data_IF_551607398619
#
_entry.id   IF_551607398619
#
_cell.length_a   1.000
_cell.length_b   1.000
_cell.length_c   1.000
_cell.angle_alpha   90.00
_cell.angle_beta   90.00
_cell.angle_gamma   90.00
#
_symmetry.space_group_name_H-M   'P 1'
#
loop_
_entity.id
_entity.type
_entity.pdbx_description
1 polymer ?
#
# COMPACT_ATOMS: atom_id res chain seq x y z
N UNK A 1 -4.01 17.12 -20.35
CA UNK A 1 -4.62 16.74 -19.14
C UNK A 1 -4.65 17.56 -18.33
N UNK A 2 -5.48 17.17 -17.07
CA UNK A 2 -6.09 17.68 -15.95
C UNK A 2 -5.06 17.36 -15.02
N UNK A 3 -4.35 18.17 -13.78
CA UNK A 3 -3.78 18.13 -12.53
C UNK A 3 -4.77 19.05 -11.75
N UNK A 4 -5.36 18.16 -10.76
CA UNK A 4 -5.97 18.52 -9.43
C UNK A 4 -5.82 18.16 -8.33
N UNK A 5 -6.29 18.72 -7.24
CA UNK A 5 -6.63 18.56 -5.69
C UNK A 5 -5.28 19.08 -4.90
N UNK A 6 -5.61 19.47 -3.57
CA UNK A 6 -5.03 20.33 -2.86
C UNK A 6 -3.31 19.51 -2.46
N UNK A 7 -2.89 18.09 -3.01
CA UNK A 7 -1.78 17.69 -2.96
C UNK A 7 -0.65 17.96 -4.29
N UNK A 8 -1.49 18.47 -4.83
CA UNK A 8 -1.33 18.50 -6.19
C UNK A 8 0.51 19.09 -6.23
N UNK A 9 0.37 19.83 -5.86
CA UNK A 9 1.40 21.74 -5.88
C UNK A 9 2.16 21.71 -4.46
N UNK A 10 2.62 20.67 -3.68
CA UNK A 10 2.96 21.02 -1.96
C UNK A 10 4.70 20.16 -1.99
N UNK A 11 5.19 20.61 -1.27
CA UNK A 11 6.07 19.75 -0.77
C UNK A 11 5.90 19.32 0.57
N UNK A 12 5.43 20.15 1.37
CA UNK A 12 4.67 19.81 2.44
C UNK A 12 3.84 18.63 2.67
N UNK A 13 3.04 18.04 1.89
CA UNK A 13 2.44 16.82 1.46
C UNK A 13 2.88 15.60 1.39
N UNK A 14 4.44 15.98 0.31
CA UNK A 14 5.19 14.65 0.07
C UNK A 14 5.83 14.64 1.03
N UNK A 15 6.50 15.88 2.18
CA UNK A 15 7.25 15.29 3.56
C UNK A 15 6.63 15.09 4.63
N UNK A 16 5.28 15.13 4.96
CA UNK A 16 4.78 15.25 6.16
C UNK A 16 6.02 15.64 7.21
N UNK A 17 5.26 16.04 8.75
CA UNK A 17 6.11 16.43 9.90
C UNK A 17 7.39 15.45 10.02
N UNK A 18 8.28 15.97 10.73
CA UNK A 18 9.65 16.09 10.88
C UNK A 18 10.66 16.12 9.57
N UNK A 19 9.84 16.82 8.56
CA UNK A 19 10.64 17.25 7.39
C UNK A 19 11.19 19.23 7.65
N UNK A 20 12.50 19.31 8.30
CA UNK A 20 12.82 21.13 8.01
C UNK A 20 12.47 21.42 9.15
N UNK A 21 11.24 21.33 9.55
CA UNK A 21 10.85 21.70 10.98
C UNK A 21 9.98 20.78 11.70
N UNK A 22 9.34 20.88 12.84
CA UNK A 22 8.22 19.95 13.48
C UNK A 22 7.32 19.41 12.96
N UNK A 23 6.33 20.74 12.30
CA UNK A 23 5.33 19.95 11.37
C UNK A 23 5.11 19.81 10.47
N UNK A 24 6.49 20.25 9.63
CA UNK A 24 6.50 19.81 7.77
C UNK A 24 6.22 20.98 6.97
N UNK A 25 5.54 21.91 7.26
CA UNK A 25 4.71 23.27 6.60
C UNK A 25 5.77 24.15 6.02
N UNK A 26 6.99 24.16 6.75
CA UNK A 26 8.17 24.62 5.95
C UNK A 26 8.63 24.30 4.90
N UNK A 27 8.15 23.11 4.45
CA UNK A 27 9.06 22.54 3.00
C UNK A 27 8.91 22.85 2.02
N UNK A 28 7.67 23.50 1.34
CA UNK A 28 7.14 24.37 0.34
C UNK A 28 8.22 25.38 0.10
N UNK A 29 8.52 25.99 1.15
CA UNK A 29 9.77 26.93 1.00
C UNK A 29 11.41 26.49 1.13
N UNK A 30 11.69 25.93 1.80
CA UNK A 30 13.28 24.84 2.34
C UNK A 30 12.92 23.64 1.52
N UNK A 31 12.56 23.18 0.50
CA UNK A 31 12.60 22.44 -0.23
C UNK A 31 11.83 22.81 -1.78
N UNK A 32 11.86 24.03 -1.90
CA UNK A 32 11.76 24.94 -3.20
C UNK A 32 12.26 24.10 -4.38
N UNK A 33 13.32 23.81 -3.89
CA UNK A 33 14.52 22.92 -5.42
C UNK A 33 14.24 21.61 -5.79
N UNK A 34 13.21 21.31 -5.26
CA UNK A 34 12.60 19.89 -5.35
C UNK A 34 11.33 20.17 -6.15
N UNK A 35 11.14 18.72 -6.80
CA UNK A 35 9.52 18.66 -7.88
C UNK A 35 8.33 18.79 -7.01
N UNK A 36 7.35 19.45 -7.22
CA UNK A 36 5.99 19.20 -6.66
C UNK A 36 5.46 18.00 -7.68
N UNK A 37 4.42 17.48 -7.10
CA UNK A 37 3.90 16.32 -8.23
C UNK A 37 3.60 17.07 -9.41
N UNK A 38 2.82 18.51 -9.39
CA UNK A 38 2.82 19.14 -10.57
C UNK A 38 3.54 19.49 -11.40
N UNK A 39 4.81 19.69 -11.01
CA UNK A 39 5.67 19.77 -11.49
C UNK A 39 7.04 19.01 -11.82
N UNK A 40 6.77 17.45 -11.42
CA UNK A 40 7.53 16.51 -12.11
C UNK A 40 6.43 15.78 -13.36
N UNK A 41 5.33 16.17 -12.92
CA UNK A 41 4.24 15.40 -14.35
C UNK A 41 4.78 16.67 -15.06
N UNK A 42 4.66 17.94 -15.31
CA UNK A 42 4.88 18.96 -15.98
C UNK A 42 6.58 18.81 -16.96
N UNK A 43 7.60 18.54 -16.03
CA UNK A 43 8.87 18.20 -16.47
C UNK A 43 8.70 16.73 -17.48
N UNK A 44 8.06 15.87 -17.43
CA UNK A 44 7.32 14.71 -18.16
C UNK A 44 6.97 14.79 -19.13
N UNK A 45 5.91 15.93 -19.42
CA UNK A 45 4.82 16.60 -20.79
C UNK A 45 5.19 17.58 -21.42
N UNK A 46 5.55 18.16 -20.20
CA UNK A 46 5.69 19.88 -20.94
C UNK A 46 4.61 20.58 -20.03
N UNK A 47 4.66 22.00 -20.00
CA UNK A 47 3.87 22.67 -18.74
C UNK A 47 2.35 23.09 -19.96
N UNK A 48 2.89 23.23 -21.16
CA UNK A 48 1.66 23.31 -21.77
C UNK A 48 0.45 22.05 -21.79
N UNK A 49 1.17 21.49 -21.48
CA UNK A 49 0.10 19.96 -21.83
C UNK A 49 -0.27 19.45 -20.56
N UNK A 50 -0.19 20.22 -19.32
CA UNK A 50 -1.11 20.21 -18.12
C UNK A 50 -1.85 21.30 -17.69
N UNK A 51 -2.76 21.01 -17.45
CA UNK A 51 -4.11 22.32 -16.73
C UNK A 51 -4.06 22.02 -15.52
N UNK A 52 -3.35 23.06 -14.37
CA UNK A 52 -3.73 22.47 -13.39
C UNK A 52 -4.76 23.95 -12.90
N UNK A 53 -5.64 22.75 -11.66
CA UNK A 53 -6.94 23.40 -11.14
C UNK A 53 -7.03 22.69 -10.22
N UNK A 54 -6.66 23.28 -8.61
CA UNK A 54 -6.97 22.84 -7.38
C UNK A 54 -7.81 21.93 -7.08
N UNK A 55 -9.33 22.88 -7.49
CA UNK A 55 -10.83 21.96 -6.92
C UNK A 55 -10.68 22.71 -5.62
N UNK A 56 -9.98 21.82 -4.56
CA UNK A 56 -10.29 21.82 -3.33
C UNK A 56 -9.03 22.26 -2.67
N UNK A 57 -9.14 23.51 -0.91
CA UNK A 57 -8.58 22.96 -0.01
C UNK A 57 -8.58 21.88 0.50
N UNK A 58 -8.17 21.39 1.94
CA UNK A 58 -8.46 20.43 2.47
C UNK A 58 -9.81 19.78 2.88
N UNK A 59 -10.39 20.76 3.32
CA UNK A 59 -11.61 21.21 4.09
C UNK A 59 -12.95 21.49 3.43
N UNK A 60 -12.91 22.22 2.59
CA UNK A 60 -13.36 23.59 1.62
C UNK A 60 -13.23 22.80 0.25
N UNK A 61 -14.36 22.88 -0.77
CA UNK A 61 -14.24 23.11 -2.21
C UNK A 61 -13.94 24.82 -2.25
N UNK A 62 -13.09 25.10 -3.73
CA UNK A 62 -12.69 26.22 -3.92
C UNK A 62 -13.26 26.92 -5.21
N UNK A 63 -12.40 26.27 -6.51
CA UNK A 63 -12.45 26.12 -7.56
C UNK A 63 -13.12 25.06 -8.12
N UNK A 64 -13.58 23.95 -8.01
CA UNK A 64 -14.09 23.08 -8.32
C UNK A 64 -14.70 22.99 -9.74
N UNK A 65 -15.74 23.54 -9.87
CA UNK A 65 -16.71 23.84 -11.32
C UNK A 65 -15.45 24.42 -12.07
N UNK A 66 -14.35 24.95 -11.85
CA UNK A 66 -13.32 25.30 -12.87
C UNK A 66 -12.53 24.09 -13.17
N UNK A 67 -12.48 23.41 -12.31
CA UNK A 67 -11.78 21.77 -12.20
C UNK A 67 -12.44 20.99 -13.05
N UNK A 68 -13.47 20.84 -13.08
CA UNK A 68 -14.96 20.00 -13.34
C UNK A 68 -14.81 20.20 -14.84
N UNK A 69 -14.84 21.93 -15.74
CA UNK A 69 -14.85 22.23 -16.39
C UNK A 69 -13.73 22.04 -17.32
N UNK A 70 -12.64 21.89 -17.23
CA UNK A 70 -11.36 21.57 -17.47
C UNK A 70 -11.11 20.75 -17.74
N UNK A 71 -11.82 19.37 -17.02
CA UNK A 71 -11.82 17.98 -16.81
C UNK A 71 -12.51 17.22 -18.00
N UNK A 72 -13.68 17.88 -18.53
CA UNK A 72 -14.37 17.50 -20.13
C UNK A 72 -13.34 17.47 -21.38
N UNK A 73 -12.62 18.66 -21.30
CA UNK A 73 -11.63 18.92 -22.43
C UNK A 73 -10.13 17.77 -22.06
N UNK A 74 -9.96 17.20 -20.81
CA UNK A 74 -9.07 16.29 -20.45
C UNK A 74 -8.83 14.88 -21.07
N UNK A 75 -7.90 14.19 -21.34
CA UNK A 75 -7.92 13.08 -21.46
C UNK A 75 -7.81 12.39 -20.39
N UNK A 76 -6.95 12.44 -19.54
CA UNK A 76 -7.28 11.89 -17.73
C UNK A 76 -6.52 13.00 -17.20
N UNK A 77 -7.51 12.35 -15.83
CA UNK A 77 -7.38 13.33 -14.69
C UNK A 77 -6.29 12.98 -13.44
N UNK A 78 -5.36 13.35 -13.34
CA UNK A 78 -4.65 12.85 -11.93
C UNK A 78 -4.85 14.19 -11.07
N UNK A 79 -5.73 13.13 -10.17
CA UNK A 79 -6.16 13.73 -8.63
C UNK A 79 -5.21 13.43 -7.28
N UNK A 80 -4.80 14.84 -7.04
CA UNK A 80 -3.99 14.21 -5.83
C UNK A 80 -4.49 14.35 -4.30
N UNK A 81 -4.86 13.92 -3.51
CA UNK A 81 -5.42 13.82 -2.53
C UNK A 81 -4.73 13.48 -1.34
N UNK A 82 -4.88 13.91 0.03
CA UNK A 82 -4.67 13.46 1.12
C UNK A 82 -4.80 14.51 2.30
N UNK A 83 -3.62 14.53 3.32
CA UNK A 83 -3.79 15.07 4.00
C UNK A 83 -2.23 16.41 4.34
N UNK A 84 -2.71 17.13 5.12
CA UNK A 84 -1.77 17.98 5.48
C UNK A 84 -0.52 17.84 5.78
N UNK A 85 0.38 18.51 6.03
CA UNK A 85 1.70 18.03 7.15
C UNK A 85 1.09 18.36 8.62
N UNK A 86 1.72 16.96 9.47
CA UNK A 86 1.25 17.51 10.77
C UNK A 86 2.40 16.51 11.34
N UNK A 87 2.46 16.52 12.53
CA UNK A 87 3.34 15.90 13.56
C UNK A 87 3.41 15.78 14.72
N UNK A 88 3.01 14.17 15.42
CA UNK A 88 2.97 14.34 16.84
C UNK A 88 1.24 14.55 17.18
N UNK A 89 0.70 15.26 18.21
CA UNK A 89 -0.63 15.33 18.71
C UNK A 89 -1.32 16.31 18.13
N UNK A 90 -0.75 17.09 17.56
CA UNK A 90 -1.56 18.25 16.40
C UNK A 90 -2.22 17.52 15.36
N UNK A 91 -1.55 16.15 15.12
CA UNK A 91 -2.17 15.21 13.97
C UNK A 91 -3.32 14.40 14.43
N UNK A 92 -3.31 14.66 15.96
CA UNK A 92 -4.91 13.96 16.82
C UNK A 92 -6.18 13.67 15.37
N UNK A 93 -6.69 12.68 15.34
CA UNK A 93 -8.02 12.65 14.76
C UNK A 93 -8.92 11.86 14.85
N UNK A 94 -9.95 12.15 15.29
CA UNK A 94 -11.31 11.63 15.47
C UNK A 94 -11.38 10.12 14.41
N UNK A 95 -11.38 10.33 12.89
CA UNK A 95 -11.90 9.50 12.02
C UNK A 95 -10.53 9.75 10.92
N UNK A 96 -10.59 8.52 9.97
CA UNK A 96 -9.90 7.91 9.35
C UNK A 96 -10.48 8.67 7.40
N UNK A 97 -11.57 9.42 7.66
CA UNK A 97 -12.28 8.93 6.19
C UNK A 97 -11.77 10.74 5.82
N UNK A 98 -11.77 10.58 4.44
CA UNK A 98 -10.79 11.55 3.84
C UNK A 98 -12.13 12.68 3.76
N UNK A 99 -11.24 13.91 3.68
CA UNK A 99 -12.42 14.97 4.03
C UNK A 99 -13.15 15.24 2.81
N UNK A 100 -14.50 15.35 3.12
CA UNK A 100 -15.82 15.58 2.72
C UNK A 100 -15.42 16.20 0.97
N UNK A 101 -14.92 17.53 1.38
CA UNK A 101 -14.49 18.28 0.28
C UNK A 101 -13.62 17.67 -1.30
N UNK A 102 -12.61 16.80 -0.41
CA UNK A 102 -11.58 15.74 -1.30
C UNK A 102 -12.84 14.73 -1.95
N UNK A 103 -13.39 14.44 -0.93
CA UNK A 103 -14.47 13.23 -1.34
C UNK A 103 -15.52 13.70 -2.80
N UNK A 104 -15.76 14.78 -2.15
CA UNK A 104 -16.87 15.68 -3.20
C UNK A 104 -16.31 16.23 -4.47
N UNK A 105 -15.05 16.60 -4.41
CA UNK A 105 -14.21 17.11 -5.76
C UNK A 105 -13.93 15.69 -6.62
N UNK A 106 -13.29 14.75 -6.14
CA UNK A 106 -13.03 13.42 -6.95
C UNK A 106 -14.85 12.83 -7.24
N UNK A 107 -15.62 12.63 -6.54
CA UNK A 107 -17.33 12.46 -7.10
C UNK A 107 -17.59 13.22 -8.64
N UNK A 108 -17.13 14.11 -8.38
CA UNK A 108 -17.58 15.80 -9.44
C UNK A 108 -16.72 15.30 -10.47
N UNK A 109 -15.41 14.91 -10.29
CA UNK A 109 -14.38 15.09 -11.74
C UNK A 109 -14.59 13.41 -12.14
N UNK A 110 -14.63 12.35 -11.05
CA UNK A 110 -15.21 11.07 -12.02
C UNK A 110 -16.67 11.40 -12.90
N UNK A 111 -17.45 12.21 -12.48
CA UNK A 111 -18.87 12.32 -13.16
C UNK A 111 -18.35 12.91 -14.65
N UNK A 112 -17.59 13.23 -14.81
CA UNK A 112 -17.50 13.84 -16.22
C UNK A 112 -16.97 12.64 -16.93
N UNK A 113 -16.83 11.42 -16.79
CA UNK A 113 -16.79 10.11 -17.44
C UNK A 113 -15.13 9.96 -17.90
N UNK A 114 -14.13 10.90 -17.86
CA UNK A 114 -12.93 10.79 -18.06
C UNK A 114 -12.05 9.83 -16.94
N UNK A 115 -11.12 8.81 -17.33
CA UNK A 115 -10.41 8.56 -16.08
C UNK A 115 -9.76 8.76 -15.42
N UNK A 116 -10.28 8.66 -13.88
CA UNK A 116 -9.25 9.11 -12.61
C UNK A 116 -8.19 8.87 -12.04
N UNK A 117 -7.04 9.12 -12.28
CA UNK A 117 -5.71 8.83 -11.38
C UNK A 117 -5.75 9.49 -9.76
N UNK A 118 -6.20 8.16 -8.61
CA UNK A 118 -6.16 9.35 -7.67
C UNK A 118 -4.86 9.20 -7.32
N UNK A 119 -4.03 9.89 -6.62
CA UNK A 119 -2.71 9.84 -5.84
C UNK A 119 -2.82 10.24 -4.60
N UNK A 120 -2.52 9.35 -3.65
CA UNK A 120 -2.46 9.87 -2.05
C UNK A 120 -1.31 9.87 -1.61
N UNK A 121 -1.65 11.52 -0.96
CA UNK A 121 -0.26 11.69 -0.21
C UNK A 121 -0.70 11.86 1.01
N UNK A 122 -0.42 10.76 2.18
CA UNK A 122 -1.08 11.09 3.21
C UNK A 122 0.01 9.93 4.49
N UNK A 123 0.11 10.52 5.77
CA UNK A 123 1.18 10.00 6.25
C UNK A 123 0.27 8.94 7.69
N UNK A 124 -0.75 8.45 7.00
CA UNK A 124 -1.40 7.25 7.91
C UNK A 124 -2.81 6.83 6.42
N UNK A 125 -3.58 5.58 6.49
CA UNK A 125 -4.42 4.70 5.49
C UNK A 125 -5.62 5.67 5.60
N UNK A 126 -5.95 6.86 4.88
CA UNK A 126 -7.43 7.50 4.76
C UNK A 126 -8.65 7.00 4.26
N UNK A 127 -9.74 6.53 4.04
CA UNK A 127 -10.42 6.09 4.27
C UNK A 127 -11.41 6.77 2.91
N UNK A 128 -10.89 5.90 1.39
CA UNK A 128 -11.66 6.89 0.56
C UNK A 128 -12.55 5.64 -0.44
N UNK A 129 -12.76 5.28 0.34
CA UNK A 129 -13.91 4.20 0.06
C UNK A 129 -15.15 4.38 -0.75
N UNK A 130 -15.90 5.47 -0.48
CA UNK A 130 -16.98 6.38 -1.34
C UNK A 130 -16.64 6.67 -2.58
N UNK A 131 -15.41 6.27 -2.92
CA UNK A 131 -14.69 6.91 -4.38
C UNK A 131 -14.41 5.88 -5.30
N UNK A 132 -13.71 4.75 -4.76
CA UNK A 132 -12.66 3.54 -4.90
C UNK A 132 -13.36 3.57 -6.28
N UNK A 133 -14.56 2.86 -6.53
CA UNK A 133 -15.56 2.13 -7.86
C UNK A 133 -15.71 3.11 -8.85
N UNK A 134 -15.08 4.58 -8.54
CA UNK A 134 -15.26 5.67 -9.71
C UNK A 134 -13.99 5.93 -10.41
N UNK A 135 -12.68 4.98 -9.63
CA UNK A 135 -11.76 5.54 -9.99
C UNK A 135 -11.10 4.56 -11.16
N UNK A 136 -10.23 5.04 -12.59
CA UNK A 136 -9.38 4.22 -12.73
C UNK A 136 -8.22 3.55 -12.31
N UNK A 137 -7.46 4.16 -11.18
CA UNK A 137 -6.12 3.77 -11.00
C UNK A 137 -5.80 4.52 -9.34
N UNK A 138 -5.46 4.09 -8.56
CA UNK A 138 -4.92 4.61 -7.28
C UNK A 138 -3.32 4.45 -6.92
N UNK A 139 -3.05 5.51 -6.70
CA UNK A 139 -1.36 5.25 -6.38
C UNK A 139 -1.45 5.64 -4.37
N UNK A 140 -0.96 5.17 -4.09
CA UNK A 140 -0.69 5.90 -2.52
C UNK A 140 0.95 5.59 -2.53
N UNK A 141 1.47 6.84 -2.25
CA UNK A 141 2.53 7.72 -1.83
C UNK A 141 3.02 7.66 -0.64
N UNK A 142 2.03 7.63 -0.15
CA UNK A 142 2.22 8.39 1.40
C UNK A 142 2.95 9.32 1.89
N UNK A 143 4.03 9.79 2.32
CA UNK A 143 5.24 10.47 2.33
C UNK A 143 6.00 10.32 1.62
N UNK A 144 6.21 10.14 0.28
CA UNK A 144 7.46 9.99 -0.51
C UNK A 144 8.69 10.81 -0.37
N UNK A 145 8.82 12.04 0.34
CA UNK A 145 9.59 12.70 0.51
C UNK A 145 9.81 13.72 -0.62
N UNK A 146 11.08 14.48 -0.48
CA UNK A 146 11.59 15.64 -1.68
C UNK A 146 11.70 15.48 -2.99
N UNK A 147 12.00 13.79 -3.67
CA UNK A 147 11.59 13.73 -4.81
C UNK A 147 10.44 12.64 -4.99
N UNK A 148 9.74 13.13 -4.41
CA UNK A 148 8.38 12.33 -4.36
C UNK A 148 7.35 12.50 -5.75
N UNK A 149 7.57 13.90 -6.04
CA UNK A 149 7.06 14.41 -7.02
C UNK A 149 7.40 13.23 -8.83
N UNK A 150 8.96 14.05 -8.78
CA UNK A 150 9.50 12.79 -9.59
C UNK A 150 9.62 11.55 -10.07
N UNK A 151 9.02 11.26 -8.88
CA UNK A 151 9.39 9.71 -8.67
C UNK A 151 7.69 8.81 -9.03
N UNK A 152 6.70 10.20 -8.66
CA UNK A 152 4.88 10.07 -8.95
C UNK A 152 5.32 9.50 -10.61
N UNK A 153 5.60 10.81 -11.30
CA UNK A 153 5.70 11.24 -12.65
C UNK A 153 6.47 9.82 -13.30
N UNK A 154 7.43 9.60 -12.88
CA UNK A 154 7.70 8.16 -13.62
C UNK A 154 6.97 7.21 -13.27
N UNK A 155 6.30 6.93 -11.95
CA UNK A 155 5.21 5.85 -12.22
C UNK A 155 4.03 5.98 -13.14
N UNK A 156 3.16 7.56 -13.21
CA UNK A 156 2.33 7.36 -13.80
C UNK A 156 2.33 7.55 -15.79
N UNK A 157 3.45 7.79 -15.96
CA UNK A 157 4.15 7.87 -17.42
C UNK A 157 4.68 6.25 -17.75
N UNK A 158 5.13 5.49 -16.35
CA UNK A 158 5.35 4.13 -16.88
C UNK A 158 7.24 4.21 -17.13
N UNK A 159 7.89 5.18 -16.97
CA UNK A 159 9.06 4.82 -16.95
C UNK A 159 9.87 4.38 -16.06
N UNK A 160 9.29 4.05 -14.85
CA UNK A 160 9.61 3.18 -13.41
C UNK A 160 8.23 2.42 -13.47
N UNK A 161 8.44 0.73 -13.07
CA UNK A 161 7.46 0.37 -12.93
C UNK A 161 6.66 0.05 -11.31
N UNK A 162 5.86 0.10 -10.57
CA UNK A 162 5.96 0.34 -9.43
C UNK A 162 5.97 -1.06 -8.55
N UNK A 163 6.19 -1.08 -7.40
CA UNK A 163 7.26 -2.36 -6.69
C UNK A 163 7.04 -2.01 -5.12
N UNK A 164 6.07 -1.28 -4.76
CA UNK A 164 5.68 -0.82 -3.38
C UNK A 164 5.00 -2.00 -2.92
N UNK A 165 4.78 -2.64 -1.75
CA UNK A 165 4.02 -3.42 -1.26
C UNK A 165 3.40 -2.84 -0.07
N UNK A 166 2.23 -2.61 0.31
CA UNK A 166 1.56 -2.39 1.95
C UNK A 166 1.97 -3.02 2.95
N UNK A 167 2.70 -1.93 4.04
CA UNK A 167 3.49 -2.34 5.02
C UNK A 167 2.25 -2.48 6.16
N UNK A 168 1.01 -2.10 5.99
CA UNK A 168 0.02 -1.83 7.18
C UNK A 168 -1.39 -2.17 6.41
N UNK A 169 -2.09 -2.54 7.22
CA UNK A 169 -3.58 -3.22 6.43
C UNK A 169 -4.12 -1.74 6.28
N UNK A 170 -4.70 -1.56 5.10
CA UNK A 170 -5.20 -0.51 4.51
C UNK A 170 -7.25 -0.44 4.92
N UNK A 171 -7.72 0.01 5.80
CA UNK A 171 -8.77 -0.13 6.38
C UNK A 171 -9.93 0.67 5.66
N UNK A 172 -11.15 -0.32 5.37
CA UNK A 172 -12.88 0.15 4.48
C UNK A 172 -13.71 1.31 5.82
N UNK A 173 -13.17 1.19 6.69
CA UNK A 173 -14.12 1.98 7.90
C UNK A 173 -13.43 2.58 9.45
N UNK A 174 -13.45 3.41 9.61
CA UNK A 174 -12.76 4.53 10.69
C UNK A 174 -13.36 3.36 12.28
N UNK A 175 -14.31 2.65 12.27
CA UNK A 175 -14.83 1.31 12.89
C UNK A 175 -14.39 -0.25 12.93
N UNK A 176 -13.17 -0.26 12.14
CA UNK A 176 -13.08 -1.71 11.40
C UNK A 176 -11.29 -1.51 11.71
N UNK A 177 -10.58 -1.83 12.15
CA UNK A 177 -9.17 -1.27 12.33
C UNK A 177 -8.62 -2.79 12.61
N UNK A 178 -8.81 -3.69 11.61
CA UNK A 178 -7.95 -5.19 12.11
C UNK A 178 -7.16 -5.34 11.12
N UNK A 179 -5.70 -5.65 11.97
CA UNK A 179 -4.61 -6.08 11.33
C UNK A 179 -4.54 -7.14 10.48
N UNK A 180 -3.46 -7.45 9.85
CA UNK A 180 -3.37 -8.59 8.83
C UNK A 180 -3.05 -10.35 9.60
N UNK A 181 -2.38 -9.60 10.91
CA UNK A 181 -2.43 -10.85 11.82
C UNK A 181 -2.42 -10.77 13.26
N UNK A 182 -4.22 -10.60 12.56
CA UNK A 182 -4.73 -10.97 13.34
C UNK A 182 -5.52 -12.75 13.86
N UNK A 183 -6.34 -12.54 14.86
CA UNK A 183 -6.95 -13.80 15.16
C UNK A 183 -8.03 -14.42 14.64
N UNK A 184 -7.73 -15.76 14.38
CA UNK A 184 -8.83 -16.57 14.11
C UNK A 184 -10.83 -15.80 14.52
N UNK A 185 -10.24 -15.54 16.05
CA UNK A 185 -11.56 -15.11 16.73
C UNK A 185 -12.59 -13.57 16.24
N UNK A 186 -11.44 -12.99 15.54
CA UNK A 186 -11.40 -11.61 15.09
C UNK A 186 -12.77 -11.44 13.59
N UNK A 187 -12.22 -12.71 12.64
CA UNK A 187 -12.67 -13.34 11.72
C UNK A 187 -13.95 -13.52 11.85
N UNK A 188 -14.78 -13.77 12.58
CA UNK A 188 -16.51 -14.24 13.11
C UNK A 188 -16.83 -14.35 12.06
N UNK A 189 -17.63 -15.50 11.66
CA UNK A 189 -18.70 -15.66 10.57
C UNK A 189 -19.86 -14.99 11.03
N UNK A 190 -20.85 -13.88 10.04
CA UNK A 190 -21.68 -13.69 9.20
C UNK A 190 -23.21 -14.11 10.11
N UNK A 191 -23.18 -14.41 11.32
CA UNK A 191 -24.89 -14.56 11.69
C UNK A 191 -25.25 -13.20 11.18
N UNK A 192 -25.52 -11.69 11.21
CA UNK A 192 -25.83 -10.56 11.09
C UNK A 192 -25.20 -9.73 10.05
N UNK A 193 -23.85 -10.19 9.26
CA UNK A 193 -23.52 -8.60 9.47
C UNK A 193 -22.01 -8.96 8.47
N UNK A 194 -21.90 -9.82 6.88
CA UNK A 194 -20.50 -9.56 6.24
C UNK A 194 -19.36 -10.16 6.69
N UNK A 195 -18.52 -10.11 6.07
CA UNK A 195 -17.03 -10.74 6.93
C UNK A 195 -16.29 -9.33 7.86
N UNK A 196 -16.09 -10.10 8.66
CA UNK A 196 -15.44 -9.12 10.03
C UNK A 196 -14.30 -8.39 9.45
N UNK A 197 -12.54 -9.20 8.47
CA UNK A 197 -12.02 -8.64 8.25
C UNK A 197 -11.89 -8.33 6.81
N UNK A 198 -12.27 -7.04 6.32
CA UNK A 198 -12.63 -6.66 5.55
C UNK A 198 -11.78 -5.36 5.10
N UNK A 199 -10.83 -5.59 4.95
CA UNK A 199 -9.69 -3.91 4.69
C UNK A 199 -9.90 -4.15 3.03
N UNK A 200 -9.79 -2.58 2.93
CA UNK A 200 -9.67 -2.15 1.70
C UNK A 200 -8.72 -2.70 0.23
N UNK A 201 -7.29 -2.58 1.15
CA UNK A 201 -6.00 -3.74 1.16
C UNK A 201 -5.72 -4.03 2.02
N UNK A 202 -5.01 -5.44 1.64
CA UNK A 202 -4.26 -6.59 2.58
C UNK A 202 -2.89 -5.69 2.68
N UNK A 203 -2.45 -5.89 4.58
CA UNK A 203 -0.63 -5.85 4.44
C UNK A 203 -0.33 -6.84 2.78
N UNK A 204 0.93 -6.23 2.29
CA UNK A 204 1.55 -6.80 1.58
C UNK A 204 0.97 -6.82 -0.09
N UNK A 205 -0.04 -5.98 0.29
CA UNK A 205 -0.65 -5.76 -1.46
C UNK A 205 -0.37 -4.57 -2.02
N UNK A 206 0.18 -4.77 -3.50
CA UNK A 206 0.28 -3.65 -4.54
C UNK A 206 0.69 -4.47 -5.70
N UNK A 207 0.52 -3.50 -7.09
CA UNK A 207 0.25 -3.98 -7.83
C UNK A 207 1.78 -3.45 -8.96
N UNK A 208 1.95 -3.87 -9.33
CA UNK A 208 2.75 -3.78 -10.71
C UNK A 208 1.91 -3.77 -12.57
N UNK A 209 3.10 -3.10 -13.25
CA UNK A 209 2.61 -3.06 -14.83
C UNK A 209 3.06 -4.27 -15.38
N UNK A 210 3.48 -5.59 -14.75
CA UNK A 210 3.75 -6.77 -14.85
C UNK A 210 3.03 -7.39 -14.42
N UNK A 211 2.77 -9.15 -14.47
CA UNK A 211 2.03 -9.90 -13.34
C UNK A 211 3.76 -10.67 -13.33
N UNK A 212 2.94 -10.91 -12.08
CA UNK A 212 3.94 -12.45 -11.64
C UNK A 212 3.30 -13.80 -11.17
N UNK A 213 3.76 -14.98 -11.42
CA UNK A 213 3.25 -16.30 -11.17
C UNK A 213 4.33 -17.08 -10.23
N UNK A 214 3.71 -17.77 -9.18
CA UNK A 214 4.27 -18.31 -7.99
C UNK A 214 4.07 -20.13 -8.26
N UNK A 215 4.76 -20.94 -8.55
CA UNK A 215 4.71 -21.88 -8.80
C UNK A 215 5.63 -23.42 -8.21
N UNK A 216 5.19 -24.55 -8.03
CA UNK A 216 6.60 -25.60 -7.35
C UNK A 216 7.09 -24.97 -5.88
N UNK A 217 6.08 -25.63 -4.89
CA UNK A 217 6.44 -24.99 -3.65
C UNK A 217 7.07 -26.09 -3.56
N UNK A 218 8.18 -26.18 -2.64
CA UNK A 218 8.93 -27.09 -1.66
C UNK A 218 9.44 -27.29 -0.54
N UNK A 219 8.65 -27.89 0.31
CA UNK A 219 9.57 -27.68 1.86
C UNK A 219 10.54 -28.82 1.80
N UNK A 220 11.62 -29.04 2.28
CA UNK A 220 12.83 -29.75 1.69
C UNK A 220 12.39 -31.28 3.31
N UNK A 221 12.27 -30.64 4.65
CA UNK A 221 11.90 -31.36 5.17
C UNK A 221 10.07 -31.15 5.94
N UNK A 222 9.38 -31.67 6.12
CA UNK A 222 8.28 -32.20 6.49
C UNK A 222 8.07 -31.88 8.10
N UNK A 223 8.96 -32.57 9.12
CA UNK A 223 8.86 -32.63 10.12
C UNK A 223 10.38 -31.65 10.41
N UNK A 224 10.76 -30.92 11.27
CA UNK A 224 11.56 -30.18 11.32
C UNK A 224 11.80 -30.12 12.85
N UNK A 225 12.79 -30.25 13.88
CA UNK A 225 13.13 -30.42 14.97
C UNK A 225 12.98 -28.38 15.73
N UNK A 226 12.95 -28.04 16.60
CA UNK A 226 12.34 -27.00 16.89
C UNK A 226 13.98 -26.14 17.24
N UNK A 227 14.45 -26.92 17.45
CA UNK A 227 16.40 -25.91 16.56
C UNK A 227 16.28 -25.92 15.49
N UNK A 228 16.18 -26.90 14.39
CA UNK A 228 16.26 -26.94 13.06
C UNK A 228 16.38 -25.40 11.97
N UNK A 229 16.54 -25.77 10.98
CA UNK A 229 15.89 -24.42 10.29
C UNK A 229 14.86 -25.04 9.28
N UNK A 230 13.63 -24.12 8.71
CA UNK A 230 12.81 -24.42 7.84
C UNK A 230 13.30 -24.33 6.25
N UNK A 231 13.43 -25.06 5.61
CA UNK A 231 14.08 -24.94 3.99
C UNK A 231 12.92 -24.90 3.31
N UNK A 232 12.58 -23.95 2.75
CA UNK A 232 11.59 -23.45 1.71
C UNK A 232 11.84 -22.97 0.43
N UNK A 233 10.99 -23.62 -0.62
CA UNK A 233 12.08 -23.19 -2.32
C UNK A 233 10.72 -23.23 -3.14
N UNK A 234 10.67 -21.95 -4.26
CA UNK A 234 9.85 -22.26 -4.75
C UNK A 234 9.44 -21.35 -6.52
N UNK A 235 9.34 -21.61 -7.51
CA UNK A 235 9.51 -21.22 -8.89
C UNK A 235 8.39 -19.43 -8.69
N UNK A 236 9.31 -18.24 -9.09
CA UNK A 236 8.68 -17.43 -9.38
C UNK A 236 8.95 -16.34 -10.90
N UNK A 237 7.74 -16.27 -11.65
CA UNK A 237 7.99 -16.61 -13.38
C UNK A 237 7.80 -14.67 -13.22
N UNK A 238 7.89 -13.96 -14.00
CA UNK A 238 7.52 -12.44 -14.37
C UNK A 238 6.70 -13.13 -16.11
N UNK A 239 5.08 -13.25 -15.99
CA UNK A 239 4.47 -14.08 -17.04
C UNK A 239 3.97 -12.43 -18.18
N UNK A 240 4.25 -11.38 -17.62
CA UNK A 240 3.70 -10.19 -18.28
C UNK A 240 4.84 -9.80 -19.56
N UNK A 241 4.76 -8.56 -19.86
CA UNK A 241 5.78 -7.59 -20.79
C UNK A 241 6.09 -7.09 -20.86
N UNK A 242 6.37 -6.54 -19.22
CA UNK A 242 7.48 -5.28 -18.79
C UNK A 242 8.20 -6.18 -17.62
N UNK A 243 9.55 -5.61 -17.60
CA UNK A 243 10.63 -6.07 -15.94
C UNK A 243 9.94 -5.45 -15.27
N UNK A 244 9.82 -5.81 -14.19
CA UNK A 244 9.43 -5.54 -12.95
C UNK A 244 10.29 -6.08 -11.56
N UNK A 245 9.94 -5.33 -10.22
CA UNK A 245 10.23 -5.97 -9.23
C UNK A 245 9.04 -6.29 -8.30
N UNK A 246 8.79 -7.61 -7.52
CA UNK A 246 8.49 -8.34 -6.78
C UNK A 246 8.91 -8.36 -5.83
N UNK A 247 8.12 -7.44 -4.36
CA UNK A 247 8.84 -8.53 -3.03
C UNK A 247 7.46 -9.44 -2.91
N UNK A 248 8.31 -10.66 -2.63
CA UNK A 248 7.57 -11.58 -1.84
C UNK A 248 7.63 -11.79 -0.33
N UNK A 249 6.52 -12.39 0.06
CA UNK A 249 6.62 -12.10 1.38
C UNK A 249 6.53 -13.63 1.96
N UNK A 250 7.25 -14.37 2.74
CA UNK A 250 7.51 -15.17 3.51
C UNK A 250 6.10 -15.36 4.75
N UNK A 251 5.21 -15.97 4.85
CA UNK A 251 4.38 -15.93 5.79
C UNK A 251 4.05 -17.59 6.69
N UNK A 252 3.94 -17.34 8.16
CA UNK A 252 3.83 -18.82 8.99
C UNK A 252 2.49 -18.76 9.40
N UNK A 253 1.88 -19.72 9.42
CA UNK A 253 0.60 -19.97 10.46
C UNK A 253 0.80 -20.78 11.38
N UNK A 254 1.04 -21.02 12.75
CA UNK A 254 0.44 -21.86 13.75
C UNK A 254 -1.09 -22.52 13.60
N UNK A 255 -0.85 -23.70 13.41
CA UNK A 255 -2.27 -24.12 13.09
C UNK A 255 -2.60 -24.15 14.82
N UNK A 256 -2.32 -24.67 15.50
CA UNK A 256 -2.45 -24.75 17.19
C UNK A 256 -1.40 -24.51 17.99
N UNK A 257 -1.83 -23.77 18.96
CA UNK A 257 -1.11 -23.35 19.76
C UNK A 257 -1.42 -23.16 21.31
N UNK A 258 -1.08 -23.21 22.70
CA UNK A 258 -1.78 -22.63 23.67
C UNK A 258 -2.15 -21.37 24.16
N UNK A 259 -2.10 -20.66 23.26
CA UNK A 259 -2.28 -19.28 23.34
C UNK A 259 -2.72 -19.02 21.92
N UNK A 260 -4.42 -18.78 21.28
CA UNK A 260 -5.15 -18.28 20.36
C UNK A 260 -3.94 -17.35 19.15
N UNK A 261 -3.33 -18.26 18.16
CA UNK A 261 -2.38 -17.79 17.29
C UNK A 261 -2.86 -17.19 16.09
N UNK A 262 -1.86 -15.86 15.85
CA UNK A 262 -2.59 -14.99 14.33
C UNK A 262 -3.10 -16.33 12.94
N UNK A 263 -3.45 -15.61 12.39
CA UNK A 263 -4.14 -16.19 11.53
C UNK A 263 -2.95 -17.01 10.06
N UNK A 264 -1.69 -15.61 10.38
CA UNK A 264 -0.60 -15.47 9.50
C UNK A 264 0.67 -14.40 10.29
N UNK A 265 1.90 -15.27 10.47
CA UNK A 265 3.00 -13.48 10.43
C UNK A 265 4.24 -13.86 9.30
N UNK A 266 4.30 -12.39 8.90
CA UNK A 266 4.95 -12.65 7.87
C UNK A 266 6.72 -12.95 8.64
N UNK A 267 7.55 -13.48 7.98
CA UNK A 267 8.53 -14.10 8.93
C UNK A 267 10.15 -13.80 8.25
N UNK A 268 9.68 -13.06 6.83
CA UNK A 268 11.04 -13.11 5.81
C UNK A 268 10.48 -12.10 4.38
N UNK A 269 10.67 -11.72 3.65
CA UNK A 269 10.99 -10.83 2.70
C UNK A 269 11.99 -11.28 1.44
N UNK A 270 11.77 -11.15 0.29
CA UNK A 270 12.94 -10.71 -0.63
C UNK A 270 12.11 -10.05 -2.43
N UNK A 271 13.01 -8.86 -2.59
CA UNK A 271 12.58 -8.14 -3.70
C UNK A 271 13.18 -8.48 -4.87
N UNK A 272 12.66 -9.22 -5.52
CA UNK A 272 13.66 -9.82 -6.58
C UNK A 272 12.73 -9.02 -8.09
N UNK A 273 13.98 -8.94 -8.62
CA UNK A 273 13.95 -8.08 -10.09
C UNK A 273 13.63 -9.26 -11.49
N UNK A 274 12.80 -9.03 -12.31
CA UNK A 274 12.75 -10.20 -13.34
C UNK A 274 12.19 -9.28 -14.57
N UNK A 275 12.84 -9.60 -15.51
CA UNK A 275 12.55 -9.75 -17.02
C UNK A 275 11.59 -10.23 -17.51
N UNK A 276 10.64 -10.07 -18.64
CA UNK A 276 9.51 -10.86 -19.18
C UNK A 276 9.40 -12.15 -19.36
N UNK A 277 9.16 -12.92 -18.84
CA UNK A 277 9.10 -14.50 -19.61
C UNK A 277 10.11 -15.11 -18.36
N UNK A 278 11.29 -14.75 -17.80
CA UNK A 278 12.46 -14.57 -16.32
C UNK A 278 11.35 -15.63 -15.43
N UNK A 279 12.25 -16.36 -14.94
CA UNK A 279 11.88 -17.63 -13.93
C UNK A 279 13.01 -17.81 -13.12
N UNK A 280 12.98 -17.35 -11.69
CA UNK A 280 13.51 -17.72 -11.08
C UNK A 280 13.37 -18.66 -9.22
N UNK A 281 13.65 -19.77 -9.08
CA UNK A 281 13.83 -20.39 -8.28
C UNK A 281 14.29 -19.66 -7.02
N UNK A 282 13.80 -19.36 -5.91
CA UNK A 282 13.60 -18.50 -4.31
C UNK A 282 13.98 -19.63 -3.46
N UNK A 283 14.61 -19.07 -2.51
CA UNK A 283 14.94 -19.72 -1.21
C UNK A 283 15.08 -19.41 0.23
N UNK A 284 13.90 -19.89 1.08
CA UNK A 284 14.24 -19.44 2.31
C UNK A 284 14.25 -20.28 3.30
N UNK A 285 15.21 -20.05 4.28
CA UNK A 285 16.06 -20.34 5.50
C UNK A 285 15.03 -19.98 7.11
N UNK A 286 14.20 -20.39 7.41
CA UNK A 286 14.17 -19.79 8.68
C UNK A 286 14.80 -20.57 9.86
N UNK A 287 15.09 -19.98 10.87
CA UNK A 287 14.73 -20.83 11.90
C UNK A 287 13.88 -20.89 12.73
N UNK A 288 13.71 -22.28 13.61
CA UNK A 288 12.35 -22.53 14.11
C UNK A 288 12.46 -21.65 15.24
N UNK A 289 13.02 -20.97 15.78
CA UNK A 289 13.25 -19.93 16.97
C UNK A 289 12.49 -19.11 16.54
N UNK A 290 12.75 -18.54 14.91
CA UNK A 290 11.99 -17.50 14.61
C UNK A 290 10.65 -17.39 15.02
N UNK A 291 9.61 -18.85 14.42
CA UNK A 291 8.13 -19.04 14.57
C UNK A 291 8.00 -18.69 16.41
N UNK A 292 8.84 -18.29 17.22
CA UNK A 292 8.50 -18.83 18.54
C UNK A 292 7.23 -17.72 18.77
N UNK A 293 6.69 -17.43 19.77
CA UNK A 293 5.70 -16.97 20.54
C UNK A 293 5.88 -16.84 21.78
N UNK A 294 5.42 -16.04 22.37
CA UNK A 294 5.14 -15.41 24.11
C UNK A 294 4.50 -15.85 24.82
N UNK A 295 3.98 -16.72 25.56
CA UNK A 295 3.76 -17.96 26.81
C UNK A 295 2.76 -17.33 27.28
N UNK A 296 1.58 -17.50 27.88
CA UNK A 296 1.11 -17.08 29.09
C UNK A 296 1.97 -17.08 30.65
N UNK A 297 2.98 -16.95 30.32
CA UNK A 297 4.17 -17.23 31.52
C UNK A 297 5.27 -16.08 30.73
N UNK A 298 5.05 -15.24 29.88
CA UNK A 298 5.95 -14.19 29.30
C UNK A 298 7.03 -14.92 28.73
N UNK A 299 6.97 -16.43 28.90
CA UNK A 299 8.14 -16.95 27.85
C UNK A 299 8.33 -17.28 26.32
N UNK A 300 9.27 -16.94 25.44
CA UNK A 300 9.48 -17.53 24.43
C UNK A 300 9.39 -19.02 24.43
N UNK A 301 8.66 -19.12 23.16
CA UNK A 301 8.54 -21.11 23.13
C UNK A 301 8.04 -21.04 21.99
N UNK A 302 8.72 -22.24 21.15
CA UNK A 302 8.02 -22.83 19.82
C UNK A 302 7.59 -24.08 20.30
N UNK A 303 6.06 -24.27 20.08
CA UNK A 303 5.02 -25.74 20.93
C UNK A 303 5.43 -26.27 19.29
N UNK A 304 5.87 -28.27 19.44
CA UNK A 304 4.78 -29.30 18.87
C UNK A 304 3.90 -28.87 18.16
N UNK A 305 3.54 -29.08 16.94
CA UNK A 305 2.27 -29.05 16.24
C UNK A 305 2.68 -28.73 14.68
N UNK A 306 1.39 -28.91 14.26
CA UNK A 306 1.63 -28.03 12.34
C UNK A 306 1.36 -26.49 12.53
N UNK A 307 2.37 -26.47 11.13
CA UNK A 307 2.59 -24.79 10.66
C UNK A 307 1.85 -25.32 9.38
N UNK A 308 1.63 -24.10 8.67
CA UNK A 308 1.24 -23.91 7.47
C UNK A 308 2.43 -22.57 6.78
N UNK A 309 3.37 -22.61 5.67
CA UNK A 309 3.86 -21.80 5.27
C UNK A 309 2.92 -20.93 3.91
N UNK A 310 3.27 -19.97 3.41
CA UNK A 310 2.41 -19.17 2.21
C UNK A 310 3.46 -17.82 1.96
N UNK A 311 3.33 -18.10 0.69
CA UNK A 311 3.89 -17.78 -0.48
C UNK A 311 3.01 -17.31 -1.65
N UNK A 312 2.52 -16.04 -1.52
CA UNK A 312 1.70 -15.89 -2.79
C UNK A 312 0.38 -16.48 -2.25
N UNK A 313 0.04 -17.53 -3.16
CA UNK A 313 -1.70 -18.35 -2.81
C UNK A 313 -0.90 -19.90 -3.10
N UNK A 314 0.50 -20.15 -2.69
CA UNK A 314 1.00 -21.13 -2.53
C UNK A 314 1.29 -21.94 -1.18
N UNK A 315 1.05 -22.69 -0.94
CA UNK A 315 0.70 -23.23 0.72
C UNK A 315 1.22 -24.53 0.79
N UNK A 316 1.64 -24.80 2.24
CA UNK A 316 2.47 -25.75 2.60
C UNK A 316 2.24 -26.23 4.19
N UNK A 317 1.90 -27.39 3.93
CA UNK A 317 2.29 -28.01 5.98
C UNK A 317 3.50 -28.56 6.07
N UNK A 318 4.28 -28.53 7.34
CA UNK A 318 4.81 -28.90 8.19
C UNK A 318 4.79 -29.03 9.97
N UNK A 319 5.69 -30.19 10.58
CA UNK A 319 5.24 -30.50 11.62
C UNK A 319 6.71 -30.12 12.32
N UNK A 320 5.87 -29.27 13.74
CA UNK A 320 7.24 -29.16 14.51
C UNK A 320 7.74 -30.34 15.18
N UNK A 321 8.73 -30.83 15.57
CA UNK A 321 9.11 -31.71 16.97
C UNK A 321 9.65 -31.11 17.95
#
# INVERSE_FOLDING_TARGET
>A
MLVAGPMANSQSTLNGGWSTNWQGDATDVNLAEYNTILEGIQTVVGMDNVNYIQGADFDQLTNDEAAVSAAIDADYIILCLGEFSYCEDSGNLNELDLPDAQITLAKKLAGTGKPVILVLTEGRPRIFRPIINELGAVLVAFHPGPQGGNAIAQLIFGDQNPSGKLAVTYPQYSGSLVPYDHKYTEDRDVWRSGKSYDPQFEFGYGLSYTTFSYSNLVIENKEVSKYGNLEVSFDIKNTGQRPGKEAVGFYVSDLTASITPPVKRLRDFEKIYLNPGETKNVKFSIPLRDLAFVGIDNKWLVEPGEFKVQVGDLTGVFLVK
#
